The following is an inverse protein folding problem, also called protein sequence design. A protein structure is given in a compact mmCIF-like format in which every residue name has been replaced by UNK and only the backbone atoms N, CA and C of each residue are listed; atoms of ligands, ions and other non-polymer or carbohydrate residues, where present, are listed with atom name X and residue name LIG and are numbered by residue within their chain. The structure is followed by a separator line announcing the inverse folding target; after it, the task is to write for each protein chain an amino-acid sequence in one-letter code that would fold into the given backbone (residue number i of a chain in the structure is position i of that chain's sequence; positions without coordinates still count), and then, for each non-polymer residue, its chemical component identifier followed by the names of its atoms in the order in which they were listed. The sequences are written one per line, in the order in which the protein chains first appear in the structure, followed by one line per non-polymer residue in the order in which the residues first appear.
data_IF_672349440777
#
_entry.id   IF_672349440777
#
_cell.length_a   1.000
_cell.length_b   1.000
_cell.length_c   1.000
_cell.angle_alpha   90.00
_cell.angle_beta   90.00
_cell.angle_gamma   90.00
#
_symmetry.space_group_name_H-M   'P 1'
#
loop_
_entity.id
_entity.type
_entity.pdbx_description
1 polymer ?
#
# COMPACT_ATOMS: atom_id res chain seq x y z
N UNK A 1 12.58 -7.88 16.48
CA UNK A 1 12.40 -7.41 15.34
C UNK A 1 11.02 -6.58 15.24
N UNK A 2 11.71 -5.33 14.99
CA UNK A 2 10.33 -4.56 14.97
C UNK A 2 9.87 -4.46 13.58
N UNK A 3 8.39 -4.56 13.66
CA UNK A 3 7.55 -4.74 12.20
C UNK A 3 7.66 -3.16 11.87
N UNK A 4 8.33 -3.05 10.80
CA UNK A 4 8.32 -1.57 10.47
C UNK A 4 6.95 -2.01 9.31
N UNK A 5 6.15 -1.41 9.91
CA UNK A 5 4.87 -1.19 8.67
C UNK A 5 5.15 -0.60 7.43
N UNK A 6 5.79 0.68 7.20
CA UNK A 6 6.15 0.58 6.17
C UNK A 6 7.14 -0.48 5.05
N UNK A 7 7.57 -1.33 5.40
CA UNK A 7 8.87 -2.56 5.02
C UNK A 7 7.55 -3.50 4.47
N UNK A 8 6.71 -3.69 5.28
CA UNK A 8 5.49 -4.80 5.47
C UNK A 8 4.97 -4.65 3.59
N UNK A 9 4.22 -2.97 3.63
CA UNK A 9 3.68 -2.61 3.17
C UNK A 9 4.08 -2.48 1.51
N UNK A 10 5.43 -1.83 1.68
CA UNK A 10 6.50 -2.28 0.46
C UNK A 10 6.61 -3.40 -0.06
N UNK A 11 7.24 -4.62 0.87
CA UNK A 11 7.15 -6.11 0.56
C UNK A 11 6.19 -6.50 -0.41
N UNK A 12 4.82 -6.73 0.35
CA UNK A 12 3.54 -6.74 -0.26
C UNK A 12 3.28 -6.34 -1.29
N UNK A 13 3.23 -4.82 -1.65
CA UNK A 13 3.12 -4.74 -3.00
C UNK A 13 4.44 -5.15 -4.23
N UNK A 14 5.74 -4.96 -3.41
CA UNK A 14 6.52 -5.67 -4.45
C UNK A 14 6.51 -6.68 -4.99
N UNK A 15 6.04 -7.78 -3.75
CA UNK A 15 5.62 -9.17 -4.87
C UNK A 15 4.45 -9.68 -5.48
N UNK A 16 3.32 -8.59 -5.49
CA UNK A 16 2.67 -8.44 -6.28
C UNK A 16 2.18 -7.87 -7.10
N UNK A 17 3.80 -6.77 -7.61
CA UNK A 17 3.89 -6.17 -9.04
C UNK A 17 3.38 -6.95 -10.18
N UNK A 18 2.72 -6.83 -11.22
CA UNK A 18 2.10 -5.42 -11.50
C UNK A 18 0.87 -4.82 -10.54
N UNK A 19 0.24 -6.19 -10.25
CA UNK A 19 -0.81 -5.50 -9.38
C UNK A 19 -1.09 -4.53 -8.58
N UNK A 20 -2.40 -3.76 -8.56
CA UNK A 20 -2.83 -2.19 -7.35
C UNK A 20 -3.81 -3.22 -6.41
N UNK A 21 -3.75 -2.54 -5.30
CA UNK A 21 -4.16 -2.97 -4.38
C UNK A 21 -4.79 -1.33 -3.53
N UNK A 22 -6.10 -1.84 -3.08
CA UNK A 22 -6.71 -0.89 -2.04
C UNK A 22 -6.96 -0.90 -0.59
N UNK A 23 -6.49 0.32 0.39
CA UNK A 23 -6.44 0.50 1.57
C UNK A 23 -6.69 -0.90 2.45
N UNK A 24 -7.81 -1.80 1.64
CA UNK A 24 -9.15 -2.41 2.67
C UNK A 24 -8.14 -4.35 2.11
N UNK A 25 -7.56 -4.32 0.93
CA UNK A 25 -6.72 -5.41 0.36
C UNK A 25 -5.55 -5.39 1.50
N UNK A 26 -4.70 -4.49 1.21
CA UNK A 26 -3.10 -4.56 1.65
C UNK A 26 -3.79 -4.74 3.38
N UNK A 27 -4.37 -3.85 3.82
CA UNK A 27 -4.63 -3.99 5.10
C UNK A 27 -5.18 -5.43 6.15
N UNK A 28 -5.57 -6.11 4.75
CA UNK A 28 -5.94 -7.75 4.79
C UNK A 28 -4.80 -8.68 5.34
N UNK A 29 -4.14 -8.23 4.02
CA UNK A 29 -2.91 -8.87 3.76
C UNK A 29 -1.73 -8.85 4.47
N UNK A 30 -1.45 -7.77 5.26
CA UNK A 30 -0.60 -7.30 6.16
C UNK A 30 -0.38 -7.09 7.34
N UNK A 31 -2.19 -7.74 7.55
CA UNK A 31 -2.58 -7.71 8.91
C UNK A 31 -2.23 -6.43 9.76
N UNK A 32 -2.29 -5.30 9.03
CA UNK A 32 -1.74 -4.34 9.66
C UNK A 32 -3.74 -3.48 9.55
N UNK A 33 -3.76 -2.42 10.47
CA UNK A 33 -5.12 -1.60 10.59
C UNK A 33 -5.10 -0.84 9.87
N UNK A 34 -6.03 -0.44 8.90
CA UNK A 34 -6.36 0.11 7.83
C UNK A 34 -5.88 1.00 7.94
N UNK A 35 -6.27 2.39 8.67
CA UNK A 35 -5.40 3.61 8.95
C UNK A 35 -4.42 3.68 9.43
N UNK A 36 -3.49 2.73 10.01
CA UNK A 36 -1.85 2.47 9.30
C UNK A 36 -1.73 2.48 8.42
N UNK A 37 -2.24 1.69 7.17
CA UNK A 37 -2.11 1.27 6.09
C UNK A 37 -1.91 2.60 5.25
N UNK A 38 -3.45 2.94 5.57
CA UNK A 38 -3.56 5.08 5.06
C UNK A 38 -2.76 5.68 5.26
N UNK A 39 -2.39 6.03 6.38
CA UNK A 39 -1.13 6.82 6.78
C UNK A 39 0.56 6.40 6.39
N UNK A 40 1.02 4.86 6.14
CA UNK A 40 2.30 4.75 5.67
C UNK A 40 1.74 5.23 3.98
N UNK A 41 0.65 4.77 3.25
CA UNK A 41 1.06 4.50 2.10
C UNK A 41 0.63 5.66 1.38
N UNK A 42 -0.15 6.84 2.39
CA UNK A 42 0.14 8.62 1.33
C UNK A 42 1.85 9.19 2.19
N UNK A 43 2.49 8.61 2.97
CA UNK A 43 3.91 9.00 2.99
C UNK A 43 4.53 8.34 1.64
N UNK A 44 4.37 7.52 1.84
CA UNK A 44 5.18 6.16 0.42
C UNK A 44 4.93 6.94 -0.85
N UNK A 45 3.26 7.60 -0.99
CA UNK A 45 2.91 8.18 -2.18
C UNK A 45 3.33 9.44 -2.74
N UNK A 46 3.76 10.12 -1.07
CA UNK A 46 4.73 11.92 -1.24
C UNK A 46 6.17 11.34 -1.55
N UNK A 47 6.62 10.21 -1.21
CA UNK A 47 8.50 9.92 -1.25
C UNK A 47 8.24 9.38 -3.00
N UNK A 48 7.28 8.65 -3.21
CA UNK A 48 7.19 8.84 -5.02
C UNK A 48 7.95 6.82 -5.36
N UNK A 49 7.51 6.33 -3.59
CA UNK A 49 7.32 5.01 -3.77
C UNK A 49 6.41 3.81 -4.16
N UNK A 50 5.08 4.98 -3.92
CA UNK A 50 3.45 4.27 -5.02
C UNK A 50 3.16 5.51 -4.97
N UNK A 51 2.45 4.73 -6.12
CA UNK A 51 1.59 5.94 -6.90
C UNK A 51 -0.28 4.70 -6.94
N UNK A 52 -1.21 5.77 -6.68
CA UNK A 52 -2.59 5.92 -7.15
C UNK A 52 -2.33 5.21 -8.47
N UNK A 53 -2.95 3.96 -9.03
CA UNK A 53 -2.94 3.56 -10.28
C UNK A 53 -4.29 3.73 -10.87
N UNK A 54 -5.56 3.65 -10.29
CA UNK A 54 -6.46 4.00 -10.60
C UNK A 54 -8.14 4.55 -9.20
N UNK A 55 -9.16 4.71 -9.60
CA UNK A 55 -9.81 5.00 -8.50
C UNK A 55 -10.97 3.71 -9.24
N UNK A 56 -11.48 2.72 -8.23
CA UNK A 56 -12.78 1.92 -8.55
C UNK A 56 -13.78 2.16 -7.21
N UNK A 57 -14.76 3.41 -7.71
CA UNK A 57 -15.79 3.15 -6.90
C UNK A 57 -15.32 4.01 -6.31
N UNK A 58 -15.28 4.06 -4.71
CA UNK A 58 -14.92 5.16 -3.77
C UNK A 58 -12.98 4.85 -3.38
N UNK A 59 -12.70 3.59 -4.11
CA UNK A 59 -11.49 2.89 -3.51
C UNK A 59 -10.23 3.70 -4.46
N UNK A 60 -9.51 3.94 -3.75
CA UNK A 60 -8.19 4.26 -4.33
C UNK A 60 -7.62 3.07 -4.67
N UNK A 61 -6.52 2.57 -5.56
CA UNK A 61 -5.87 1.33 -5.63
C UNK A 61 -4.42 1.90 -6.05
N UNK A 62 -3.56 1.70 -5.16
CA UNK A 62 -2.30 1.74 -4.38
C UNK A 62 -0.87 0.33 -5.69
N UNK A 63 -0.27 0.99 -6.54
CA UNK A 63 0.62 0.41 -6.91
C UNK A 63 2.33 0.67 -6.92
N UNK A 64 3.09 -0.04 -6.82
CA UNK A 64 4.48 0.45 -6.49
C UNK A 64 5.07 1.28 -7.82
N UNK A 65 6.37 1.87 -7.22
CA UNK A 65 7.29 2.74 -8.97
C UNK A 65 8.35 2.48 -8.48
N UNK A 66 8.73 2.10 -9.90
CA UNK A 66 10.58 2.03 -9.76
C UNK A 66 11.19 3.70 -9.96
#
# INVERSE_FOLDING_TARGET
MSQDPENLILNFLQKQYPKDFSIEEVAAETGLHRNTVSKYLFGLEKEKKVKTSRTIGRAKMYVLVY
#
